data_IF_816837555684
#
_entry.id   IF_816837555684
#
_cell.length_a   1.000
_cell.length_b   1.000
_cell.length_c   1.000
_cell.angle_alpha   90.00
_cell.angle_beta   90.00
_cell.angle_gamma   90.00
#
_symmetry.space_group_name_H-M   'P 1'
#
loop_
_entity.id
_entity.type
_entity.pdbx_description
1 polymer ?
#
# COMPACT_ATOMS: atom_id res chain seq x y z
N UNK A 1 24.30 -5.90 -4.38
CA UNK A 1 23.37 -6.89 -4.95
C UNK A 1 22.05 -6.66 -3.52
N UNK A 2 21.20 -5.97 -4.33
CA UNK A 2 20.15 -6.45 -3.22
C UNK A 2 19.41 -7.88 -3.41
N UNK A 3 19.53 -9.03 -2.28
CA UNK A 3 18.66 -10.02 -2.35
C UNK A 3 17.85 -9.26 -3.00
N UNK A 4 16.96 -10.55 -4.21
CA UNK A 4 16.27 -10.27 -5.15
C UNK A 4 14.96 -10.88 -4.32
N UNK A 5 13.68 -9.93 -4.46
CA UNK A 5 12.35 -10.45 -4.81
C UNK A 5 12.19 -12.06 -5.47
N UNK A 6 11.73 -12.92 -5.42
CA UNK A 6 11.73 -13.98 -6.30
C UNK A 6 9.88 -14.01 -6.82
N UNK A 7 8.98 -13.56 -6.29
CA UNK A 7 7.71 -13.93 -6.36
C UNK A 7 6.92 -13.19 -5.73
N UNK A 8 5.70 -12.55 -6.28
CA UNK A 8 5.34 -11.86 -5.34
C UNK A 8 4.35 -12.70 -4.47
N UNK A 9 3.06 -12.42 -3.65
CA UNK A 9 2.29 -12.73 -2.77
C UNK A 9 0.79 -11.92 -2.81
N UNK A 10 -0.32 -11.67 -2.24
CA UNK A 10 -1.26 -11.06 -1.72
C UNK A 10 -0.85 -9.61 -2.50
N UNK A 11 -2.28 -8.84 -3.69
CA UNK A 11 -2.36 -7.75 -3.86
C UNK A 11 -3.11 -7.09 -4.01
N UNK A 12 -3.48 -6.04 -3.70
CA UNK A 12 -4.81 -4.94 -3.44
C UNK A 12 -3.96 -4.34 -4.61
N UNK A 13 -5.51 -3.98 -5.47
CA UNK A 13 -5.93 -3.38 -6.50
C UNK A 13 -6.91 -2.53 -6.21
N UNK A 14 -6.85 -1.31 -6.74
CA UNK A 14 -7.74 0.17 -7.12
C UNK A 14 -7.79 0.77 -8.10
N UNK A 15 -8.34 1.73 -8.13
CA UNK A 15 -8.75 2.63 -9.60
C UNK A 15 -7.98 4.07 -9.48
N UNK A 16 -7.17 4.77 -10.53
CA UNK A 16 -6.79 5.90 -10.64
C UNK A 16 -7.23 6.98 -9.94
N UNK A 17 -8.61 6.65 -10.47
CA UNK A 17 -9.86 7.48 -9.90
C UNK A 17 -9.93 7.45 -8.26
N UNK A 18 -10.20 6.46 -7.77
CA UNK A 18 -10.04 6.40 -6.26
C UNK A 18 -8.79 7.14 -5.51
N UNK A 19 -7.26 6.62 -5.96
CA UNK A 19 -6.22 7.26 -5.88
C UNK A 19 -6.33 8.42 -5.89
N UNK A 20 -7.05 9.39 -6.12
CA UNK A 20 -6.99 10.86 -6.31
C UNK A 20 -5.90 11.16 -6.59
N UNK A 21 -4.60 10.65 -7.47
CA UNK A 21 -3.45 11.43 -8.14
C UNK A 21 -4.21 12.25 -9.61
N UNK A 22 -3.45 13.39 -9.52
CA UNK A 22 -3.75 13.91 -10.92
C UNK A 22 -3.18 13.84 -11.91
N UNK A 23 -3.06 12.34 -12.42
CA UNK A 23 -2.33 11.37 -13.71
C UNK A 23 -3.51 10.54 -14.65
N UNK A 24 -2.96 10.98 -15.58
CA UNK A 24 -3.58 9.86 -16.55
C UNK A 24 -2.34 8.85 -16.65
N UNK A 25 -3.38 7.39 -17.48
CA UNK A 25 -2.64 6.50 -17.51
C UNK A 25 -2.81 6.38 -19.23
N UNK A 26 -1.42 6.39 -19.64
CA UNK A 26 -1.03 5.86 -21.04
C UNK A 26 -0.94 4.80 -21.59
N UNK A 27 -1.95 3.82 -22.32
CA UNK A 27 -1.83 2.65 -23.29
C UNK A 27 -0.36 2.74 -24.21
N UNK A 28 0.77 1.85 -23.72
CA UNK A 28 1.99 2.03 -24.58
C UNK A 28 1.54 1.40 -25.99
N UNK A 29 1.19 0.37 -26.30
CA UNK A 29 0.99 -0.29 -27.10
C UNK A 29 -0.13 1.00 -28.15
N UNK A 30 -0.79 1.51 -28.37
CA UNK A 30 -1.52 2.36 -28.85
C UNK A 30 -1.83 3.93 -28.60
N UNK A 31 -1.14 3.88 -27.65
CA UNK A 31 -0.62 5.52 -27.36
C UNK A 31 -2.13 5.87 -26.66
N UNK A 32 -2.90 5.65 -26.67
CA UNK A 32 -4.19 6.32 -26.19
C UNK A 32 -4.15 6.27 -24.27
N UNK A 33 -4.96 7.55 -24.55
CA UNK A 33 -5.00 8.04 -23.23
C UNK A 33 -6.25 7.02 -22.18
N UNK A 34 -6.02 6.81 -20.99
CA UNK A 34 -6.96 5.66 -20.23
C UNK A 34 -7.75 5.91 -19.60
N UNK A 35 -9.56 6.35 -19.53
CA UNK A 35 -10.20 6.82 -18.17
C UNK A 35 -10.03 5.87 -17.37
N UNK A 36 -9.59 7.25 -16.13
CA UNK A 36 -9.39 6.83 -14.98
C UNK A 36 -9.88 6.35 -13.99
N UNK A 37 -10.88 6.64 -14.32
CA UNK A 37 -12.15 5.47 -13.28
C UNK A 37 -12.35 4.07 -13.57
N UNK A 38 -11.96 3.85 -14.56
CA UNK A 38 -11.81 2.13 -15.16
C UNK A 38 -10.18 1.73 -15.21
N UNK A 39 -9.32 2.60 -15.07
CA UNK A 39 -7.92 2.39 -15.20
C UNK A 39 -7.78 1.60 -13.90
N UNK A 40 -7.53 -0.01 -13.63
CA UNK A 40 -7.25 -0.91 -12.41
C UNK A 40 -5.69 -0.62 -12.38
N UNK A 41 -4.87 -0.15 -10.90
CA UNK A 41 -3.75 0.07 -10.55
C UNK A 41 -3.26 -1.06 -9.35
N UNK A 42 -2.20 -1.55 -8.53
CA UNK A 42 -1.80 -2.16 -7.69
C UNK A 42 -1.63 -0.91 -7.03
N UNK A 43 -1.89 -1.11 -5.65
CA UNK A 43 -1.64 -0.29 -4.31
C UNK A 43 -0.84 -0.50 -3.87
N UNK A 44 -0.61 -2.49 -3.61
CA UNK A 44 -0.23 -2.83 -2.55
C UNK A 44 0.14 -4.02 -3.19
N UNK A 45 1.46 -4.78 -2.58
CA UNK A 45 1.91 -6.20 -3.12
C UNK A 45 2.56 -6.87 -1.94
N UNK A 46 2.50 -8.20 -1.65
CA UNK A 46 3.65 -8.56 -0.92
C UNK A 46 4.71 -9.06 -1.51
N UNK A 47 5.93 -8.63 -1.63
CA UNK A 47 7.07 -8.83 -2.12
C UNK A 47 7.77 -10.44 -1.34
N UNK A 48 8.05 -11.41 -1.69
CA UNK A 48 8.68 -12.45 -0.96
C UNK A 48 10.06 -12.59 -1.52
N UNK A 49 10.64 -13.16 -0.39
CA UNK A 49 12.23 -13.65 -0.61
C UNK A 49 11.80 -15.13 -1.63
N UNK A 50 13.37 -15.39 -1.82
CA UNK A 50 13.30 -16.78 -2.38
C UNK A 50 13.09 -17.97 -1.16
N UNK A 51 11.93 -18.86 -1.41
CA UNK A 51 12.04 -20.20 -0.20
C UNK A 51 10.70 -19.43 0.66
N UNK A 52 10.53 -18.29 0.89
CA UNK A 52 9.43 -17.57 1.84
C UNK A 52 8.07 -18.05 1.23
N UNK A 53 7.49 -17.63 2.05
CA UNK A 53 5.62 -18.21 2.27
C UNK A 53 4.85 -17.12 2.39
N UNK A 54 4.30 -16.72 1.21
CA UNK A 54 3.44 -15.99 1.25
C UNK A 54 2.21 -15.56 2.40
N UNK A 55 1.96 -13.87 3.10
CA UNK A 55 1.18 -13.75 4.37
C UNK A 55 -0.07 -15.03 3.58
N UNK A 56 -0.58 -14.85 4.68
CA UNK A 56 -2.31 -15.23 4.82
C UNK A 56 -3.44 -14.41 5.57
N UNK A 57 -4.07 -14.24 4.98
CA UNK A 57 -4.86 -13.66 5.46
C UNK A 57 -5.19 -13.95 7.50
N UNK A 58 -5.86 -13.18 8.14
CA UNK A 58 -6.17 -13.62 9.62
C UNK A 58 -7.42 -13.59 9.78
N UNK A 59 -7.84 -14.14 10.90
CA UNK A 59 -9.34 -14.22 11.00
C UNK A 59 -10.09 -12.57 11.02
N UNK A 60 -9.18 -11.63 11.35
CA UNK A 60 -9.73 -10.76 11.38
C UNK A 60 -9.95 -9.69 9.47
N UNK A 61 -9.69 -10.80 8.34
CA UNK A 61 -9.11 -10.32 6.84
C UNK A 61 -7.81 -9.32 6.94
N UNK A 62 -7.27 -9.48 7.98
CA UNK A 62 -5.68 -8.68 7.97
C UNK A 62 -4.35 -9.58 7.03
N UNK A 63 -3.30 -8.93 6.03
CA UNK A 63 -2.67 -9.67 5.56
C UNK A 63 -1.57 -8.85 6.28
N UNK A 64 -0.33 -9.70 6.64
CA UNK A 64 0.86 -8.79 7.07
C UNK A 64 0.93 -8.91 8.41
N UNK A 65 1.60 -7.64 9.10
CA UNK A 65 2.32 -8.22 10.54
C UNK A 65 2.04 -6.94 11.49
N UNK A 66 1.32 -7.49 12.63
CA UNK A 66 1.36 -6.72 13.79
C UNK A 66 0.06 -5.70 13.89
N UNK A 67 -0.99 -6.05 12.48
CA UNK A 67 -1.94 -4.71 12.43
C UNK A 67 -2.84 -5.30 13.74
N UNK A 68 -3.42 -3.47 14.06
CA UNK A 68 -4.61 -4.26 14.89
C UNK A 68 -5.53 -3.45 13.64
N UNK A 69 -7.35 -4.21 14.37
CA UNK A 69 -8.19 -4.07 13.55
C UNK A 69 -7.93 -4.78 12.23
N UNK A 70 -9.36 -4.51 11.69
CA UNK A 70 -10.01 -5.60 10.42
C UNK A 70 -9.37 -4.96 8.78
N UNK A 71 -8.98 -5.86 8.13
CA UNK A 71 -8.98 -5.60 6.87
C UNK A 71 -7.73 -4.94 6.18
N UNK A 72 -6.44 -4.64 7.24
CA UNK A 72 -5.23 -4.01 6.79
C UNK A 72 -4.80 -4.88 5.95
N UNK A 73 -3.92 -4.11 5.21
CA UNK A 73 -2.44 -5.02 4.00
C UNK A 73 -1.57 -4.33 4.60
N UNK A 74 0.07 -5.10 4.88
CA UNK A 74 0.80 -4.26 5.68
C UNK A 74 1.15 -4.41 6.73
N UNK A 75 1.87 -3.30 7.57
CA UNK A 75 2.33 -3.73 8.98
C UNK A 75 2.74 -2.55 9.98
N UNK A 76 1.90 -2.80 11.03
CA UNK A 76 1.89 -2.06 11.76
C UNK A 76 1.27 -0.90 12.09
N UNK A 77 -0.27 -1.02 10.85
CA UNK A 77 -1.11 -0.36 11.55
C UNK A 77 -2.28 -0.68 12.63
N UNK A 78 -2.93 0.83 13.12
CA UNK A 78 -3.39 0.61 14.12
C UNK A 78 -5.14 1.27 13.82
N UNK A 79 -5.86 0.52 13.39
CA UNK A 79 -7.22 1.20 12.61
C UNK A 79 -7.68 0.12 11.74
N UNK A 80 -8.65 0.19 10.87
CA UNK A 80 -9.08 -0.72 9.89
C UNK A 80 -9.03 -0.58 8.48
N UNK A 81 -9.27 -1.14 7.57
CA UNK A 81 -9.44 -0.85 6.24
C UNK A 81 -8.11 -0.11 5.89
N UNK A 82 -6.46 -0.25 6.24
CA UNK A 82 -5.40 0.42 5.67
C UNK A 82 -4.66 -0.18 5.10
N UNK A 83 -4.04 0.60 3.92
CA UNK A 83 -2.30 -0.42 3.39
C UNK A 83 -1.43 0.09 3.24
N UNK A 84 -0.54 -0.59 4.11
CA UNK A 84 0.42 0.08 4.04
C UNK A 84 1.19 0.27 5.47
N UNK A 85 2.21 0.62 5.90
CA UNK A 85 3.06 0.42 6.73
C UNK A 85 2.95 1.34 8.09
N UNK A 86 2.41 1.25 9.61
CA UNK A 86 2.17 2.46 10.86
C UNK A 86 1.39 3.25 10.49
N UNK A 87 0.32 3.74 9.54
CA UNK A 87 -1.33 4.18 9.57
C UNK A 87 -1.83 4.01 10.77
N UNK A 88 -1.89 5.06 11.48
CA UNK A 88 -2.80 5.22 13.13
C UNK A 88 -4.62 5.93 12.42
N UNK A 89 -5.43 5.22 12.46
CA UNK A 89 -6.54 5.72 12.16
C UNK A 89 -7.57 4.96 10.90
N UNK A 90 -8.45 4.98 10.46
CA UNK A 90 -8.74 4.18 9.15
C UNK A 90 -8.50 4.52 8.07
N UNK A 91 -8.62 3.57 6.94
CA UNK A 91 -8.99 3.52 5.75
C UNK A 91 -7.37 4.35 4.95
N UNK A 92 -6.21 4.59 6.04
CA UNK A 92 -4.94 5.52 4.99
C UNK A 92 -4.34 4.13 4.27
N UNK A 93 -3.49 4.50 2.72
CA UNK A 93 -3.15 4.21 2.07
C UNK A 93 -2.04 4.74 1.91
N UNK A 94 -0.90 4.33 2.31
CA UNK A 94 1.07 4.53 2.07
C UNK A 94 1.08 4.55 3.75
N UNK A 95 2.13 5.12 3.93
CA UNK A 95 3.13 4.60 5.89
C UNK A 95 3.02 6.06 6.14
N UNK A 96 2.84 5.84 7.37
CA UNK A 96 3.18 6.76 8.76
C UNK A 96 1.76 7.66 8.49
N UNK A 97 0.86 7.28 8.23
CA UNK A 97 0.15 8.28 8.21
C UNK A 97 -1.09 8.46 9.59
N UNK A 98 -1.51 9.56 10.24
CA UNK A 98 -2.13 9.61 11.39
C UNK A 98 -3.41 10.32 11.50
N UNK A 99 -4.86 10.02 10.96
CA UNK A 99 -6.07 10.06 10.71
C UNK A 99 -6.51 9.09 10.06
N UNK A 100 -7.48 9.89 9.21
CA UNK A 100 -8.67 9.02 7.84
C UNK A 100 -8.90 9.20 6.91
N UNK A 101 -8.87 7.99 5.91
CA UNK A 101 -8.73 7.78 4.64
C UNK A 101 -7.89 8.93 3.86
N UNK A 102 -6.79 8.92 4.47
CA UNK A 102 -5.87 9.71 3.37
C UNK A 102 -4.99 8.56 2.74
N UNK A 103 -4.67 8.91 0.93
CA UNK A 103 -4.03 7.84 0.45
C UNK A 103 -2.69 8.90 -0.31
N UNK A 104 -1.76 9.19 1.14
CA UNK A 104 -0.56 9.62 0.99
C UNK A 104 0.64 8.89 1.84
N UNK A 105 1.41 9.73 2.14
CA UNK A 105 3.01 9.03 3.12
C UNK A 105 2.88 10.72 4.14
N UNK A 106 2.92 9.89 5.37
CA UNK A 106 3.09 10.85 6.54
C UNK A 106 2.37 12.25 6.98
N UNK A 107 1.24 11.81 6.41
CA UNK A 107 -0.03 13.10 6.41
C UNK A 107 0.06 12.71 8.28
N UNK A 108 -0.76 14.21 8.44
CA UNK A 108 -1.69 13.98 10.07
C UNK A 108 -2.92 14.85 9.56
N UNK A 109 -3.81 14.33 10.28
CA UNK A 109 -5.06 15.06 10.06
C UNK A 109 -5.94 13.49 9.16
N UNK A 110 -6.95 14.43 9.04
CA UNK A 110 -8.10 13.61 7.71
C UNK A 110 -7.97 14.44 6.63
N UNK A 111 -8.07 13.31 5.56
CA UNK A 111 -8.10 13.53 3.87
C UNK A 111 -9.56 14.51 3.83
N UNK A 112 -9.38 15.82 3.15
CA UNK A 112 -10.37 16.53 2.75
C UNK A 112 -11.03 16.29 1.62
N UNK A 113 -10.42 16.31 0.80
CA UNK A 113 -10.71 15.96 -1.18
C UNK A 113 -10.18 14.97 -1.62
N UNK A 114 -10.43 14.52 -2.36
CA UNK A 114 -10.16 13.19 -3.29
C UNK A 114 -8.64 13.57 -3.75
N UNK A 115 -8.03 14.73 -4.08
CA UNK A 115 -6.75 14.96 -4.43
C UNK A 115 -5.88 15.64 -3.50
N UNK A 116 -6.10 15.34 -2.11
CA UNK A 116 -5.15 16.04 -0.95
C UNK A 116 -3.60 15.57 -0.59
N UNK A 117 -3.27 14.78 -1.99
CA UNK A 117 -1.96 14.50 -1.65
C UNK A 117 -1.09 14.67 -3.05
N UNK A 118 0.18 14.43 -2.81
CA UNK A 118 0.86 15.07 -3.82
C UNK A 118 1.36 14.01 -5.11
N UNK A 119 0.98 14.30 -6.00
CA UNK A 119 1.86 13.18 -6.69
C UNK A 119 3.65 12.73 -6.48
N UNK A 120 4.34 14.33 -6.33
CA UNK A 120 5.84 14.07 -5.88
C UNK A 120 6.26 13.28 -4.42
N UNK A 121 5.29 13.59 -3.73
CA UNK A 121 5.43 12.67 -2.48
C UNK A 121 5.26 10.99 -3.09
N UNK A 122 4.42 10.53 -4.11
CA UNK A 122 4.32 9.02 -4.26
C UNK A 122 5.51 8.88 -4.81
N UNK A 123 6.23 9.88 -5.65
CA UNK A 123 7.49 9.48 -6.93
C UNK A 123 8.75 9.54 -5.38
N UNK A 124 8.67 9.90 -4.44
CA UNK A 124 9.97 10.26 -3.38
C UNK A 124 9.42 9.14 -2.61
N UNK A 125 8.26 8.28 -2.24
CA UNK A 125 8.04 7.27 -0.41
C UNK A 125 7.86 5.88 -1.83
N UNK A 126 6.93 6.25 -2.43
CA UNK A 126 6.23 5.06 -3.02
C UNK A 126 7.49 3.64 -3.12
N UNK A 127 8.59 3.88 -3.43
CA UNK A 127 9.59 2.92 -3.31
C UNK A 127 10.22 2.59 -2.36
N UNK A 128 9.85 2.86 -1.21
CA UNK A 128 10.03 2.40 0.20
C UNK A 128 9.96 0.48 0.53
N UNK A 129 10.23 0.09 0.40
CA UNK A 129 10.91 -1.80 0.57
C UNK A 129 11.02 -1.87 2.21
N UNK A 130 10.05 -1.53 3.07
CA UNK A 130 10.19 -2.07 4.08
C UNK A 130 10.18 -3.20 4.09
N UNK A 131 10.93 -4.26 4.26
CA UNK A 131 11.18 -5.60 4.66
C UNK A 131 11.27 -5.65 6.27
N UNK A 132 10.92 -5.66 6.95
CA UNK A 132 11.02 -5.94 8.24
C UNK A 132 11.60 -7.57 8.65
N UNK A 133 12.70 -7.69 8.71
CA UNK A 133 13.77 -9.05 8.73
C UNK A 133 12.84 -9.79 9.81
N UNK A 134 12.83 -11.31 9.65
CA UNK A 134 11.73 -11.68 10.71
C UNK A 134 12.61 -12.29 11.55
N UNK A 135 11.94 -12.35 12.80
CA UNK A 135 12.68 -12.30 14.46
C UNK A 135 13.42 -13.41 13.72
N UNK A 136 15.01 -12.97 14.44
CA UNK A 136 15.79 -14.47 14.53
C UNK A 136 15.31 -15.57 15.38
N UNK A 137 15.02 -16.29 15.38
CA UNK A 137 15.49 -17.45 15.89
C UNK A 137 16.48 -17.20 16.84
N UNK A 138 15.70 -17.29 18.48
CA UNK A 138 16.66 -17.04 19.66
C UNK A 138 17.17 -18.84 19.35
N UNK A 139 18.23 -18.77 19.15
CA UNK A 139 19.17 -19.96 19.59
C UNK A 139 18.98 -20.74 21.24
#
# INVERSE_FOLDING_TARGET
MHEGFSKAGPARTSTLHVMGLSMSAVRVSTLQILRPRSTKIIVAVECLKAGQKACSADKDGSVGYHNKGRNNFGTMNDGDDSIGNSNVGPANWGNNNIGKGNRCFNKTGNRKVINDCSLLEFRKYAWVLDSPLPPSKKA
#
